data_IF_592829644430
#
_entry.id   IF_592829644430
#
_cell.length_a   1.000
_cell.length_b   1.000
_cell.length_c   1.000
_cell.angle_alpha   90.00
_cell.angle_beta   90.00
_cell.angle_gamma   90.00
#
_symmetry.space_group_name_H-M   'P 1'
#
loop_
_entity.id
_entity.type
_entity.pdbx_description
1 polymer ?
#
# COMPACT_ATOMS: atom_id res chain seq x y z
N UNK A 1 -9.13 15.47 10.02
CA UNK A 1 -10.82 14.25 10.22
C UNK A 1 -11.38 14.70 11.42
N UNK A 2 -12.51 15.48 11.57
CA UNK A 2 -13.39 15.13 12.29
C UNK A 2 -13.97 14.16 12.08
N UNK A 3 -13.90 12.72 12.98
CA UNK A 3 -14.30 11.73 12.97
C UNK A 3 -15.61 12.01 13.15
N UNK A 4 -16.77 11.46 12.72
CA UNK A 4 -17.86 12.33 13.44
C UNK A 4 -18.67 11.29 14.32
N UNK A 5 -17.78 11.75 15.47
CA UNK A 5 -19.33 11.26 16.85
C UNK A 5 -20.90 11.49 16.58
N UNK A 6 -21.05 10.59 15.40
CA UNK A 6 -22.41 10.51 15.77
C UNK A 6 -22.30 9.48 16.91
N UNK A 7 -24.02 9.94 17.62
CA UNK A 7 -24.48 9.32 18.64
C UNK A 7 -24.45 7.55 19.01
N UNK A 8 -23.91 6.87 18.34
CA UNK A 8 -23.45 5.55 18.11
C UNK A 8 -21.96 5.38 18.55
N UNK A 9 -21.94 5.14 19.85
CA UNK A 9 -20.50 4.76 20.82
C UNK A 9 -19.86 3.57 19.99
N UNK A 10 -20.61 2.87 19.08
CA UNK A 10 -19.78 1.36 18.42
C UNK A 10 -19.85 1.76 17.11
N UNK A 11 -18.58 0.81 16.49
CA UNK A 11 -18.17 1.08 15.04
C UNK A 11 -19.07 -0.10 14.30
N UNK A 12 -19.68 0.46 13.06
CA UNK A 12 -20.24 -0.31 12.28
C UNK A 12 -19.19 -1.41 11.44
N UNK A 13 -19.83 -2.87 11.33
CA UNK A 13 -19.29 -3.49 10.20
C UNK A 13 -19.93 -3.32 9.10
N UNK A 14 -18.84 -2.99 8.04
CA UNK A 14 -19.60 -2.42 6.91
C UNK A 14 -19.00 -3.38 5.47
N UNK A 15 -18.05 -4.56 5.57
CA UNK A 15 -17.35 -5.49 5.14
C UNK A 15 -17.28 -6.98 5.69
N UNK A 16 -18.23 -8.00 5.45
CA UNK A 16 -17.20 -9.05 6.14
C UNK A 16 -18.15 -9.03 6.96
N UNK A 17 -17.93 -9.69 8.22
CA UNK A 17 -18.36 -9.82 9.60
C UNK A 17 -19.68 -11.30 9.97
N UNK A 18 -19.52 -12.25 8.87
CA UNK A 18 -19.98 -13.48 8.90
C UNK A 18 -19.04 -14.48 8.85
N UNK A 19 -18.16 -14.09 9.99
CA UNK A 19 -16.67 -14.96 10.07
C UNK A 19 -15.79 -14.82 9.22
N UNK A 20 -14.80 -15.66 8.93
CA UNK A 20 -13.87 -15.97 8.46
C UNK A 20 -13.99 -17.03 7.26
N UNK A 21 -13.63 -16.50 5.78
CA UNK A 21 -13.65 -17.32 5.27
C UNK A 21 -13.90 -16.60 3.39
N UNK A 22 -14.01 -17.24 2.17
CA UNK A 22 -14.31 -16.67 1.02
C UNK A 22 -15.86 -16.93 0.50
N UNK A 23 -16.82 -16.30 1.46
CA UNK A 23 -18.39 -16.46 1.03
C UNK A 23 -18.31 -15.32 0.57
N UNK A 24 -19.09 -14.60 0.25
CA UNK A 24 -19.60 -13.14 -0.33
C UNK A 24 -20.08 -12.62 0.61
N UNK A 25 -20.40 -12.60 2.11
CA UNK A 25 -20.20 -12.39 2.71
C UNK A 25 -19.26 -12.61 4.15
N UNK A 26 -18.13 -12.91 3.54
CA UNK A 26 -17.31 -12.91 4.25
C UNK A 26 -15.62 -12.66 4.07
N UNK A 27 -14.69 -12.26 4.85
CA UNK A 27 -13.33 -11.88 4.36
C UNK A 27 -12.56 -12.85 4.96
N UNK A 28 -11.26 -13.72 4.37
CA UNK A 28 -10.42 -14.37 4.97
C UNK A 28 -9.24 -13.39 5.72
N UNK A 29 -8.62 -13.15 4.61
CA UNK A 29 -6.99 -12.19 4.94
C UNK A 29 -7.36 -11.04 3.69
N UNK A 30 -8.07 -9.71 4.70
CA UNK A 30 -7.39 -8.69 3.93
C UNK A 30 -6.41 -8.26 4.17
N UNK A 31 -5.93 -7.25 3.08
CA UNK A 31 -4.30 -6.90 3.13
C UNK A 31 -4.21 -5.53 2.66
N UNK A 32 -5.49 -5.19 1.75
CA UNK A 32 -5.15 -3.46 1.84
C UNK A 32 -6.53 -3.38 1.66
N UNK A 33 -7.24 -2.18 1.53
CA UNK A 33 -8.49 -1.42 1.38
C UNK A 33 -8.80 0.36 1.32
N UNK A 34 -9.08 0.61 -0.31
CA UNK A 34 -9.06 1.92 -0.30
C UNK A 34 -11.29 2.15 -0.97
N UNK A 35 -11.62 3.68 -0.70
CA UNK A 35 -12.93 4.08 -0.81
C UNK A 35 -12.82 4.51 -2.22
N UNK A 36 -13.58 3.80 -2.85
CA UNK A 36 -14.24 4.19 -4.07
C UNK A 36 -15.23 5.43 -3.88
N UNK A 37 -15.06 6.58 -3.68
CA UNK A 37 -16.50 7.99 -3.52
C UNK A 37 -17.10 8.01 -4.11
N UNK A 38 -16.89 7.42 -5.63
CA UNK A 38 -17.82 7.50 -6.60
C UNK A 38 -19.11 6.40 -6.58
N UNK A 39 -18.99 5.46 -6.10
CA UNK A 39 -20.18 3.95 -6.19
C UNK A 39 -20.29 4.41 -4.34
N UNK A 40 -19.27 4.99 -3.84
CA UNK A 40 -20.00 4.83 -2.18
C UNK A 40 -19.20 3.33 -1.74
N UNK A 41 -18.18 2.54 -2.29
CA UNK A 41 -17.67 1.60 -2.13
C UNK A 41 -16.52 1.73 -1.43
N UNK A 42 -15.87 0.06 -0.71
CA UNK A 42 -14.77 -0.06 -0.24
C UNK A 42 -14.71 -1.10 -1.60
N UNK A 43 -13.43 -1.06 -2.00
CA UNK A 43 -12.66 -2.09 -2.75
C UNK A 43 -11.31 -2.91 -1.68
N UNK A 44 -11.30 -3.88 -1.72
CA UNK A 44 -10.74 -4.36 -0.28
C UNK A 44 -9.91 -5.67 -1.12
N UNK A 45 -8.11 -5.51 -0.94
CA UNK A 45 -7.70 -6.96 -1.67
C UNK A 45 -8.09 -7.94 -0.22
N UNK A 46 -8.38 -8.59 -0.78
CA UNK A 46 -8.24 -10.35 0.41
C UNK A 46 -8.02 -11.47 -0.39
N UNK A 47 -6.85 -12.21 0.51
CA UNK A 47 -6.67 -13.68 0.64
C UNK A 47 -6.36 -13.92 -1.31
N UNK A 48 -7.11 -14.47 -2.44
CA UNK A 48 -7.18 -14.59 -3.30
C UNK A 48 -8.07 -13.75 -4.93
N UNK A 49 -8.55 -12.32 -3.89
CA UNK A 49 -9.62 -11.95 -4.90
C UNK A 49 -9.15 -10.47 -4.03
N UNK A 50 -9.83 -9.46 -5.18
CA UNK A 50 -10.64 -7.99 -4.89
C UNK A 50 -12.09 -7.93 -4.96
N UNK A 51 -12.65 -7.65 -3.96
CA UNK A 51 -14.29 -7.37 -3.72
C UNK A 51 -14.69 -6.20 -3.29
N UNK A 52 -15.51 -5.58 -3.98
CA UNK A 52 -16.46 -4.25 -3.93
C UNK A 52 -17.49 -4.53 -2.68
N UNK A 53 -17.63 -3.68 -1.65
CA UNK A 53 -18.80 -3.35 -0.98
C UNK A 53 -19.30 -2.13 -0.86
N UNK A 54 -20.47 -2.25 -0.66
CA UNK A 54 -21.09 -0.72 -0.50
C UNK A 54 -21.43 -0.50 0.80
N UNK A 55 -20.95 1.17 0.83
CA UNK A 55 -20.83 1.71 2.04
C UNK A 55 -22.25 2.07 2.41
N UNK A 56 -23.40 1.48 0.93
CA UNK A 56 -24.77 2.81 1.46
C UNK A 56 -25.84 1.66 1.33
N UNK A 57 -25.73 0.60 1.31
CA UNK A 57 -26.59 -0.24 1.10
C UNK A 57 -26.67 -1.07 2.66
N UNK A 58 -28.10 -1.83 2.72
CA UNK A 58 -28.27 -2.91 3.52
C UNK A 58 -27.77 -4.26 3.25
N UNK A 59 -27.11 -4.35 1.43
CA UNK A 59 -27.10 -5.58 1.46
C UNK A 59 -25.53 -5.90 1.78
N UNK A 60 -25.48 -6.78 2.48
CA UNK A 60 -24.45 -7.89 3.40
C UNK A 60 -22.92 -8.60 2.33
N UNK A 61 -23.37 -8.04 1.26
CA UNK A 61 -22.49 -9.13 0.20
C UNK A 61 -21.39 -8.31 -0.36
N UNK A 62 -20.30 -8.81 -0.68
CA UNK A 62 -19.54 -8.27 -1.61
C UNK A 62 -19.66 -8.82 -3.09
N UNK A 63 -18.82 -8.18 -3.94
CA UNK A 63 -19.02 -8.41 -5.16
C UNK A 63 -17.99 -8.36 -5.29
N UNK A 64 -17.11 -10.02 -6.34
CA UNK A 64 -15.80 -9.92 -6.71
C UNK A 64 -15.41 -9.31 -8.10
N UNK A 65 -14.29 -8.07 -7.74
CA UNK A 65 -14.42 -7.53 -8.80
C UNK A 65 -13.03 -8.17 -10.11
N UNK A 66 -11.93 -9.29 -9.15
CA UNK A 66 -10.74 -9.87 -10.04
C UNK A 66 -10.80 -11.13 -8.50
N UNK A 67 -10.68 -12.41 -9.43
CA UNK A 67 -10.64 -13.47 -8.95
C UNK A 67 -9.06 -14.12 -9.10
N UNK A 68 -8.93 -15.16 -8.41
CA UNK A 68 -7.31 -16.09 -9.31
C UNK A 68 -6.19 -15.09 -8.90
N UNK A 69 -5.94 -13.85 -7.89
CA UNK A 69 -5.13 -13.31 -7.91
C UNK A 69 -3.99 -13.16 -6.11
N UNK A 70 -2.99 -13.34 -6.34
CA UNK A 70 -2.51 -13.13 -4.77
C UNK A 70 -2.37 -11.48 -3.94
N UNK A 71 -3.84 -10.69 -4.28
CA UNK A 71 -3.34 -9.48 -4.30
C UNK A 71 -2.80 -9.11 -2.87
N UNK A 72 -2.15 -8.23 -2.85
CA UNK A 72 -1.35 -7.65 -1.01
C UNK A 72 -1.56 -5.86 -1.50
N UNK A 73 -1.60 -5.28 -2.66
CA UNK A 73 -1.44 -3.41 -2.25
C UNK A 73 -2.66 -3.19 -3.48
N UNK A 74 -3.38 -2.08 -2.96
CA UNK A 74 -4.56 -1.31 -4.54
C UNK A 74 -3.78 -0.04 -4.54
N UNK A 75 -4.13 0.43 -5.62
CA UNK A 75 -4.59 1.94 -5.69
C UNK A 75 -5.44 2.61 -6.96
N UNK A 76 -5.76 3.64 -6.74
CA UNK A 76 -6.89 4.10 -7.59
C UNK A 76 -6.63 5.44 -8.55
N UNK A 77 -6.22 5.76 -9.59
CA UNK A 77 -5.89 6.49 -10.08
C UNK A 77 -7.54 7.85 -10.78
N UNK A 78 -7.31 8.99 -10.76
CA UNK A 78 -8.33 9.87 -11.39
C UNK A 78 -9.17 9.29 -12.50
N UNK A 79 -8.94 8.61 -13.05
CA UNK A 79 -9.94 7.80 -14.57
C UNK A 79 -10.69 6.78 -13.98
N UNK A 80 -10.55 6.41 -12.59
CA UNK A 80 -11.37 4.86 -12.12
C UNK A 80 -9.85 3.74 -12.70
N UNK A 81 -9.04 3.60 -12.96
CA UNK A 81 -7.95 2.58 -12.87
C UNK A 81 -7.72 1.87 -11.82
N UNK A 82 -8.43 1.13 -11.42
CA UNK A 82 -7.69 0.11 -10.02
C UNK A 82 -6.36 -0.62 -10.93
N UNK A 83 -5.53 -0.54 -9.79
CA UNK A 83 -3.90 -1.00 -10.03
C UNK A 83 -4.35 -1.87 -8.91
N UNK A 84 -3.08 -2.86 -8.74
CA UNK A 84 -3.06 -4.42 -7.63
C UNK A 84 -2.08 -4.77 -8.26
N UNK A 85 -1.05 -5.24 -6.72
CA UNK A 85 -0.22 -6.01 -6.72
C UNK A 85 -0.38 -7.51 -6.22
N UNK A 86 0.10 -8.36 -7.52
CA UNK A 86 0.06 -9.57 -7.54
C UNK A 86 1.46 -10.15 -6.59
N UNK A 87 1.31 -10.23 -5.52
CA UNK A 87 2.49 -11.23 -4.75
C UNK A 87 3.14 -12.38 -5.27
N UNK A 88 2.04 -13.25 -6.11
CA UNK A 88 2.19 -14.71 -6.67
C UNK A 88 3.12 -14.64 -7.98
N UNK A 89 2.72 -13.40 -8.66
CA UNK A 89 3.43 -13.24 -9.69
C UNK A 89 4.12 -12.60 -10.30
N UNK A 90 4.34 -11.64 -9.33
CA UNK A 90 5.47 -10.58 -8.74
C UNK A 90 5.45 -9.46 -10.10
N UNK A 91 4.23 -8.88 -10.29
CA UNK A 91 3.75 -7.87 -11.21
C UNK A 91 2.50 -6.96 -10.30
N UNK A 92 2.65 -5.93 -10.74
CA UNK A 92 1.63 -4.93 -10.65
C UNK A 92 0.45 -4.65 -11.98
N UNK A 93 -0.96 -5.09 -12.00
CA UNK A 93 -1.85 -4.81 -13.12
C UNK A 93 -2.53 -3.81 -12.85
N UNK A 94 -2.93 -2.86 -14.00
CA UNK A 94 -4.43 -1.92 -13.98
C UNK A 94 -5.08 -2.81 -14.77
N UNK A 95 -6.33 -2.34 -14.24
CA UNK A 95 -7.63 -2.68 -14.32
C UNK A 95 -9.06 -2.00 -14.55
N UNK A 96 -9.71 -1.46 -15.58
CA UNK A 96 -10.66 -0.76 -16.14
C UNK A 96 -11.99 -1.45 -15.39
N UNK A 97 -13.30 -0.84 -15.11
CA UNK A 97 -14.15 -1.75 -14.76
C UNK A 97 -14.79 -2.44 -16.10
N UNK A 98 -14.88 -4.14 -15.05
CA UNK A 98 -15.28 -5.32 -16.22
C UNK A 98 -13.44 -6.06 -16.83
N UNK A 99 -13.23 -5.38 -16.70
CA UNK A 99 -11.39 -6.02 -16.99
C UNK A 99 -11.51 -7.38 -16.21
N UNK A 100 -11.72 -8.48 -16.57
CA UNK A 100 -10.58 -9.58 -16.04
C UNK A 100 -9.65 -10.06 -16.03
N UNK A 101 -8.46 -9.40 -16.65
CA UNK A 101 -7.18 -9.71 -17.29
C UNK A 101 -6.18 -8.76 -17.03
N UNK A 102 -6.84 -7.72 -16.76
CA UNK A 102 -5.81 -6.45 -16.39
C UNK A 102 -4.47 -5.99 -17.31
N UNK A 103 -4.10 -4.90 -17.75
CA UNK A 103 -3.11 -4.36 -18.47
C UNK A 103 -1.68 -4.70 -17.37
N UNK A 104 -0.36 -5.30 -17.73
CA UNK A 104 0.54 -5.37 -16.85
C UNK A 104 1.22 -3.90 -17.04
N UNK A 105 1.66 -3.39 -15.71
CA UNK A 105 2.28 -2.35 -15.67
C UNK A 105 3.72 -2.00 -15.12
N UNK A 106 3.65 -3.04 -14.28
CA UNK A 106 5.20 -3.11 -13.65
C UNK A 106 5.42 -4.99 -14.01
N UNK A 107 6.41 -4.92 -13.09
CA UNK A 107 7.12 -6.36 -13.23
C UNK A 107 6.77 -7.26 -14.30
N UNK A 108 6.39 -8.44 -13.97
CA UNK A 108 5.35 -9.30 -15.14
C UNK A 108 6.54 -10.46 -16.08
N UNK A 109 8.13 -10.38 -14.74
CA UNK A 109 8.97 -10.86 -16.13
C UNK A 109 9.32 -12.25 -14.59
N UNK A 110 9.16 -13.23 -14.14
CA UNK A 110 9.20 -13.47 -12.76
C UNK A 110 9.89 -12.64 -11.65
N UNK A 111 10.23 -13.46 -10.57
CA UNK A 111 10.56 -12.94 -9.41
C UNK A 111 12.43 -12.70 -9.89
N UNK A 112 12.83 -11.62 -9.73
CA UNK A 112 14.12 -11.36 -9.90
C UNK A 112 14.41 -9.79 -9.32
N UNK A 113 15.81 -9.18 -9.55
CA UNK A 113 15.78 -7.77 -9.28
C UNK A 113 16.53 -6.72 -10.25
N UNK A 114 16.30 -7.47 -11.44
CA UNK A 114 16.25 -7.05 -12.53
C UNK A 114 15.26 -5.71 -13.07
N UNK A 115 15.28 -4.61 -13.36
CA UNK A 115 14.78 -3.67 -14.00
C UNK A 115 13.38 -3.61 -13.89
N UNK A 116 13.23 -4.76 -14.96
CA UNK A 116 11.98 -5.47 -15.37
C UNK A 116 11.02 -6.38 -14.53
N UNK A 117 12.20 -6.66 -13.46
CA UNK A 117 11.22 -7.48 -12.48
C UNK A 117 10.87 -6.69 -11.34
N UNK A 118 10.12 -7.50 -10.08
CA UNK A 118 9.45 -7.67 -8.68
C UNK A 118 9.90 -8.73 -8.21
N UNK A 119 9.61 -8.75 -7.07
CA UNK A 119 10.02 -9.70 -5.94
C UNK A 119 8.87 -9.50 -4.97
N UNK A 120 7.80 -10.09 -4.44
CA UNK A 120 6.83 -9.96 -3.22
C UNK A 120 6.47 -8.06 -3.54
N UNK A 121 6.07 -7.96 -4.69
CA UNK A 121 5.69 -6.14 -4.69
C UNK A 121 4.56 -6.06 -3.99
N UNK A 122 4.84 -5.35 -2.44
CA UNK A 122 3.68 -5.16 -1.44
C UNK A 122 2.81 -3.91 -2.05
N UNK A 123 2.83 -3.06 -1.19
CA UNK A 123 2.12 -1.47 -1.49
C UNK A 123 2.22 -0.96 -2.81
N UNK A 124 1.34 -0.34 -3.38
CA UNK A 124 1.63 0.49 -4.09
C UNK A 124 1.11 1.73 -4.41
N UNK A 125 1.12 3.10 -4.90
CA UNK A 125 0.74 4.38 -4.94
C UNK A 125 0.74 4.65 -7.12
N UNK A 126 -0.30 5.46 -7.21
CA UNK A 126 -0.28 6.26 -8.94
C UNK A 126 -0.36 7.47 -8.47
N UNK A 127 0.26 8.19 -9.24
CA UNK A 127 0.39 9.83 -9.28
C UNK A 127 -0.98 10.11 -10.51
N UNK A 128 -0.62 11.41 -10.86
CA UNK A 128 -1.78 11.77 -11.87
C UNK A 128 -0.93 11.67 -13.25
N UNK A 129 0.18 11.15 -13.37
CA UNK A 129 0.82 10.74 -14.52
C UNK A 129 0.21 9.17 -15.31
N UNK A 130 0.15 8.92 -14.05
CA UNK A 130 0.09 7.48 -13.93
C UNK A 130 1.14 6.46 -13.99
N UNK A 131 2.09 6.92 -13.06
CA UNK A 131 3.27 6.40 -12.43
C UNK A 131 2.92 5.48 -11.38
N UNK A 132 3.82 4.53 -12.30
CA UNK A 132 2.99 3.45 -10.64
C UNK A 132 4.47 2.85 -9.79
N UNK A 133 4.30 3.33 -8.52
CA UNK A 133 4.70 3.49 -7.41
C UNK A 133 5.29 1.89 -6.57
N UNK A 134 6.11 1.18 -6.16
CA UNK A 134 6.02 -0.11 -5.69
C UNK A 134 7.03 -0.04 -5.13
N UNK A 135 6.65 -0.71 -3.69
CA UNK A 135 7.38 -1.20 -2.44
C UNK A 135 7.66 -3.14 -2.99
N UNK A 136 8.91 -2.94 -3.47
CA UNK A 136 9.57 -4.38 -3.59
C UNK A 136 9.80 -4.96 -2.94
N UNK A 137 9.42 -5.59 -1.88
CA UNK A 137 9.33 -5.82 -0.74
C UNK A 137 10.57 -6.43 -0.16
N UNK A 138 10.94 -8.01 -1.44
CA UNK A 138 11.94 -8.98 -0.82
C UNK A 138 13.08 -8.29 -1.64
N UNK A 139 13.13 -7.12 -2.48
CA UNK A 139 14.36 -6.61 -3.17
C UNK A 139 14.93 -5.57 -2.11
N UNK A 140 14.34 -5.36 -1.45
CA UNK A 140 14.49 -4.20 -0.05
C UNK A 140 14.65 -2.53 -1.17
N UNK A 141 13.87 -2.13 -2.07
CA UNK A 141 13.42 -1.23 -2.58
C UNK A 141 12.36 -1.02 -3.21
N UNK A 142 12.17 0.79 -3.34
CA UNK A 142 11.25 1.32 -3.76
C UNK A 142 11.47 1.13 -5.33
N UNK A 143 10.67 1.20 -6.42
CA UNK A 143 10.71 1.27 -7.54
C UNK A 143 9.50 2.20 -8.31
N UNK A 144 9.87 2.71 -9.24
CA UNK A 144 8.78 3.55 -10.28
C UNK A 144 8.37 2.91 -11.44
N UNK A 145 7.56 3.24 -12.19
CA UNK A 145 7.36 2.64 -13.55
C UNK A 145 6.51 3.94 -14.45
N UNK A 146 7.31 4.49 -15.33
CA UNK A 146 6.13 5.78 -15.91
C UNK A 146 5.30 4.42 -16.75
N UNK A 147 4.27 5.36 -16.92
CA UNK A 147 3.39 4.73 -18.09
C UNK A 147 3.79 3.89 -19.55
N UNK A 148 3.94 2.89 -20.06
CA UNK A 148 4.91 2.51 -20.83
C UNK A 148 5.63 1.74 -20.65
N UNK A 149 5.85 2.47 -19.64
CA UNK A 149 7.66 2.34 -19.48
C UNK A 149 8.21 0.32 -19.44
N UNK A 150 9.30 -0.13 -19.96
CA UNK A 150 9.18 -1.91 -19.89
C UNK A 150 10.31 -2.09 -18.48
N UNK A 151 11.02 -1.22 -18.46
CA UNK A 151 11.80 -1.26 -16.94
C UNK A 151 11.49 -0.20 -15.69
N UNK A 152 11.78 -0.37 -14.37
CA UNK A 152 11.21 0.10 -13.25
C UNK A 152 12.55 1.27 -13.24
N UNK A 153 12.78 2.15 -12.71
CA UNK A 153 13.70 3.23 -11.88
C UNK A 153 13.75 3.20 -9.80
N UNK A 154 14.69 2.42 -9.95
CA UNK A 154 15.04 2.51 -8.29
C UNK A 154 15.07 3.91 -7.97
N UNK A 155 14.24 4.15 -6.95
CA UNK A 155 14.02 5.80 -6.49
C UNK A 155 14.28 5.76 -4.92
N UNK A 156 14.70 4.47 -3.93
CA UNK A 156 15.40 4.24 -2.61
C UNK A 156 15.04 3.13 -2.16
N UNK A 157 16.28 2.60 -1.37
CA UNK A 157 16.93 1.74 -1.07
C UNK A 157 17.80 1.36 -2.35
N UNK A 158 18.00 -0.17 -2.42
CA UNK A 158 19.36 -0.85 -3.41
C UNK A 158 19.19 -2.63 -3.17
N UNK A 159 19.76 -2.94 -3.88
CA UNK A 159 19.73 -4.22 -3.96
C UNK A 159 20.08 -5.27 -3.06
N UNK A 160 20.61 -4.14 -1.38
CA UNK A 160 21.27 -5.15 -1.05
C UNK A 160 20.62 -4.58 0.83
N UNK A 161 19.55 -5.35 1.40
CA UNK A 161 18.73 -4.97 3.05
C UNK A 161 20.51 -4.29 4.06
N UNK A 162 20.03 -3.34 4.57
CA UNK A 162 20.64 -2.84 5.78
C UNK A 162 19.71 -1.70 6.57
N UNK A 163 20.21 -0.78 7.15
CA UNK A 163 20.12 0.33 8.00
C UNK A 163 20.84 1.33 7.68
N UNK A 164 21.68 2.00 6.17
CA UNK A 164 22.12 2.67 6.28
C UNK A 164 20.96 3.81 5.55
N UNK A 165 21.19 4.83 5.39
CA UNK A 165 20.42 6.07 4.85
C UNK A 165 19.61 5.87 3.20
N UNK A 166 21.02 4.95 2.41
CA UNK A 166 20.65 4.66 1.47
C UNK A 166 19.72 3.50 1.10
N UNK A 167 19.66 2.52 2.46
CA UNK A 167 18.93 0.61 2.29
C UNK A 167 17.76 1.05 3.37
N UNK A 168 17.11 -0.03 2.56
CA UNK A 168 15.69 -0.54 3.14
C UNK A 168 15.70 -1.87 3.96
N UNK A 169 14.95 -2.06 4.34
CA UNK A 169 14.82 -3.96 4.99
C UNK A 169 13.39 -3.85 4.98
N UNK A 170 12.64 -4.66 3.80
CA UNK A 170 11.13 -5.05 3.94
C UNK A 170 10.56 -3.95 3.94
N UNK A 171 10.55 -3.15 2.65
CA UNK A 171 9.91 -1.63 2.96
C UNK A 171 8.26 -1.97 2.67
N UNK A 172 7.41 -1.71 3.30
CA UNK A 172 5.84 -1.49 3.30
C UNK A 172 5.22 -0.76 2.65
N UNK A 173 4.42 -0.23 3.40
CA UNK A 173 3.44 0.67 2.62
C UNK A 173 4.33 2.31 2.61
N UNK A 174 3.93 2.80 1.57
CA UNK A 174 4.75 3.58 0.64
C UNK A 174 3.77 4.85 0.80
N UNK A 175 4.17 6.33 0.46
CA UNK A 175 3.18 7.73 -0.19
C UNK A 175 3.73 8.35 -1.10
N UNK A 176 2.96 9.24 -1.47
CA UNK A 176 4.01 9.95 -2.42
C UNK A 176 3.30 11.30 -2.56
N UNK A 177 3.90 12.25 -1.85
CA UNK A 177 3.50 13.82 -2.58
C UNK A 177 3.06 13.94 -3.72
N UNK A 178 2.47 15.57 -4.11
CA UNK A 178 2.37 16.11 -5.13
C UNK A 178 3.66 16.86 -5.68
N UNK A 179 4.56 17.07 -4.83
CA UNK A 179 5.98 17.36 -4.96
C UNK A 179 7.07 16.41 -5.40
N UNK A 180 6.22 14.65 -5.36
CA UNK A 180 7.26 13.62 -6.10
C UNK A 180 8.20 13.31 -4.79
N UNK A 181 8.08 13.53 -3.30
CA UNK A 181 8.46 13.45 -2.15
C UNK A 181 7.87 12.01 -1.55
N UNK A 182 9.31 10.66 -1.64
CA UNK A 182 8.72 9.21 -1.21
C UNK A 182 8.60 9.42 0.22
N UNK A 183 7.49 8.85 1.03
CA UNK A 183 7.47 7.84 2.10
C UNK A 183 7.59 6.60 2.41
N UNK A 184 8.34 6.33 3.04
CA UNK A 184 8.73 4.94 3.12
C UNK A 184 8.44 4.12 4.38
N UNK A 185 7.88 3.08 5.07
CA UNK A 185 7.78 2.36 5.78
C UNK A 185 8.69 1.09 5.53
N UNK A 186 9.92 1.44 6.52
CA UNK A 186 11.11 0.60 6.57
C UNK A 186 11.16 -0.33 7.93
N UNK A 187 10.22 -1.52 7.60
CA UNK A 187 9.34 -2.09 8.30
C UNK A 187 10.41 -2.84 9.62
N UNK A 188 11.99 -3.68 8.94
CA UNK A 188 12.71 -4.17 10.08
C UNK A 188 13.45 -3.17 10.19
N UNK A 189 13.63 -2.71 10.08
CA UNK A 189 14.76 -1.13 10.41
C UNK A 189 13.78 -0.11 11.71
N UNK A 190 12.24 -0.73 11.64
CA UNK A 190 11.36 -0.31 12.89
C UNK A 190 11.23 1.76 12.49
N UNK A 191 11.26 2.04 11.60
CA UNK A 191 10.96 3.71 10.99
C UNK A 191 10.70 3.59 9.68
N UNK A 192 10.45 5.10 9.47
CA UNK A 192 10.13 5.83 8.45
C UNK A 192 10.99 6.75 7.80
N UNK A 193 11.01 6.75 6.47
CA UNK A 193 11.94 7.86 5.87
C UNK A 193 11.55 8.41 4.67
N UNK A 194 11.99 9.81 4.31
CA UNK A 194 11.50 10.16 3.40
C UNK A 194 12.77 10.32 2.39
N UNK A 195 12.39 10.15 0.80
CA UNK A 195 13.55 11.06 -0.22
C UNK A 195 12.67 12.36 -0.76
N UNK A 196 13.61 13.21 -1.10
CA UNK A 196 13.00 13.95 -1.60
C UNK A 196 13.33 13.42 -3.47
N UNK A 197 13.07 14.30 -4.26
CA UNK A 197 13.51 14.17 -5.67
C UNK A 197 14.65 15.20 -6.05
N UNK A 198 15.68 14.08 -6.69
CA UNK A 198 17.27 15.11 -7.10
C UNK A 198 18.01 13.90 -6.95
N UNK A 199 19.11 14.18 -7.47
CA UNK A 199 20.69 13.03 -7.08
C UNK A 199 20.79 12.44 -5.55
N UNK A 200 20.24 12.90 -4.86
CA UNK A 200 20.65 12.23 -3.57
C UNK A 200 20.07 11.09 -3.30
N UNK A 201 20.58 9.96 -3.22
CA UNK A 201 19.81 8.52 -3.29
C UNK A 201 20.00 8.69 -1.59
N UNK A 202 20.45 9.21 -0.45
CA UNK A 202 19.76 9.20 0.98
C UNK A 202 18.39 9.35 1.29
N UNK A 203 17.94 8.56 2.15
CA UNK A 203 16.68 8.93 2.53
C UNK A 203 16.86 9.74 4.06
N UNK A 204 16.07 10.41 4.68
CA UNK A 204 16.13 10.83 5.59
C UNK A 204 14.81 10.19 6.80
N UNK A 205 15.41 9.95 8.19
CA UNK A 205 14.70 9.58 9.30
C UNK A 205 13.58 10.46 9.51
N UNK A 206 11.91 10.58 9.73
CA UNK A 206 11.34 11.03 9.57
C UNK A 206 10.68 10.65 10.95
N UNK A 207 10.26 9.51 10.93
CA UNK A 207 10.24 9.06 12.58
C UNK A 207 10.39 7.14 12.99
N UNK A 208 10.67 6.69 14.17
CA UNK A 208 11.33 5.58 14.59
C UNK A 208 12.87 5.31 14.22
N UNK A 209 13.13 4.34 14.18
CA UNK A 209 14.94 4.35 14.06
C UNK A 209 16.33 4.22 15.38
N UNK A 210 15.02 4.74 16.11
CA UNK A 210 15.66 4.17 17.79
C UNK A 210 15.39 3.37 18.27
N UNK A 211 15.29 2.32 17.23
CA UNK A 211 15.70 0.87 17.75
C UNK A 211 13.57 0.34 18.00
N UNK A 212 13.84 -1.03 17.72
CA UNK A 212 12.34 -1.33 18.57
C UNK A 212 11.73 -1.67 19.46
N UNK A 213 10.73 -0.97 19.64
CA UNK A 213 10.20 -1.21 21.14
C UNK A 213 8.87 -0.43 21.02
N UNK A 214 7.88 -0.62 22.37
CA UNK A 214 6.54 0.47 22.19
C UNK A 214 6.19 2.14 23.31
N UNK A 215 7.73 2.11 23.28
CA UNK A 215 7.82 3.93 23.40
C UNK A 215 7.37 4.74 22.50
N UNK A 216 6.58 5.69 22.65
CA UNK A 216 7.29 6.95 22.33
C UNK A 216 7.46 7.21 20.99
N UNK A 217 7.20 7.07 19.54
CA UNK A 217 8.53 7.07 18.23
C UNK A 217 9.15 6.06 18.45
N UNK A 218 8.18 4.60 18.62
CA UNK A 218 9.31 3.52 18.64
C UNK A 218 8.15 2.33 17.81
N UNK A 219 8.69 1.97 17.18
CA UNK A 219 8.01 0.94 16.37
C UNK A 219 8.87 -0.72 16.46
N UNK A 220 7.61 -2.02 16.49
CA UNK A 220 7.65 -3.27 16.20
C UNK A 220 6.86 -3.68 14.35
N UNK A 221 7.71 -3.64 13.75
CA UNK A 221 7.66 -3.97 12.49
C UNK A 221 6.44 -2.93 12.06
N UNK A 222 6.11 -2.04 11.24
CA UNK A 222 5.37 -1.18 10.82
C UNK A 222 4.83 -1.61 9.73
N UNK A 223 3.70 -1.19 9.19
CA UNK A 223 3.21 -1.66 7.94
C UNK A 223 3.32 -0.50 6.99
N UNK A 224 1.85 0.14 7.38
CA UNK A 224 0.96 1.36 6.31
C UNK A 224 1.37 2.75 6.91
N UNK A 225 0.97 3.01 6.64
CA UNK A 225 1.56 4.96 6.41
C UNK A 225 0.62 5.90 5.93
N UNK A 226 -0.01 7.16 6.44
CA UNK A 226 -1.31 7.77 5.59
C UNK A 226 -0.99 9.23 5.84
N UNK A 227 -1.25 10.23 5.84
CA UNK A 227 -1.46 11.65 5.89
C UNK A 227 -2.81 11.81 5.89
N UNK A 228 -3.21 13.14 7.07
CA UNK A 228 -4.11 13.80 6.98
C UNK A 228 -4.28 14.85 6.13
N UNK A 229 -5.11 16.13 6.05
CA UNK A 229 -4.98 16.98 5.45
C UNK A 229 -4.86 18.17 6.27
N UNK A 230 -3.75 17.86 7.23
CA UNK A 230 -3.50 18.72 8.29
C UNK A 230 -1.38 18.36 8.21
N UNK A 231 -1.72 17.66 7.47
CA UNK A 231 -0.06 16.80 7.19
C UNK A 231 0.18 15.93 8.54
N UNK A 232 -0.28 15.77 9.35
CA UNK A 232 -0.03 14.50 10.40
C UNK A 232 -0.03 13.20 9.64
N UNK A 233 1.55 12.83 9.95
CA UNK A 233 1.78 11.18 9.87
C UNK A 233 1.07 10.13 10.53
N UNK A 234 0.24 9.19 10.31
CA UNK A 234 -0.14 8.05 10.53
C UNK A 234 0.65 6.99 9.94
N UNK A 235 0.68 5.91 11.26
CA UNK A 235 1.86 4.91 11.19
C UNK A 235 1.48 4.10 11.99
N UNK A 236 1.02 2.35 11.14
CA UNK A 236 0.21 1.22 11.32
C UNK A 236 1.84 1.10 12.09
N UNK A 237 1.44 0.32 13.40
CA UNK A 237 2.78 -0.33 14.41
C UNK A 237 2.31 -2.04 14.40
N UNK A 238 2.35 -2.71 13.47
CA UNK A 238 1.66 -3.86 13.51
C UNK A 238 1.84 -4.99 14.66
N UNK A 239 3.19 -5.07 15.00
CA UNK A 239 3.37 -6.30 16.18
C UNK A 239 2.92 -5.20 17.77
N UNK A 240 2.68 -4.32 17.81
CA UNK A 240 2.04 -3.60 18.94
C UNK A 240 0.57 -3.51 19.10
N UNK A 241 0.35 -4.00 17.54
CA UNK A 241 -0.79 -3.85 17.50
C UNK A 241 -1.75 -1.67 17.83
N UNK A 242 -1.07 -1.18 17.49
CA UNK A 242 -1.70 0.30 17.69
C UNK A 242 -0.92 1.13 16.28
N UNK A 243 -2.19 2.57 16.40
CA UNK A 243 -1.35 3.15 15.30
C UNK A 243 -0.65 4.61 16.00
N UNK A 244 0.02 5.15 15.34
CA UNK A 244 0.81 6.40 16.07
C UNK A 244 0.73 7.29 15.09
N UNK A 245 0.44 9.00 15.57
CA UNK A 245 0.39 10.18 15.01
C UNK A 245 1.39 10.92 15.11
N UNK A 246 1.80 11.56 14.04
CA UNK A 246 3.12 12.05 14.37
C UNK A 246 2.95 13.54 13.47
N UNK A 247 2.81 14.77 13.78
CA UNK A 247 3.26 16.30 13.68
C UNK A 247 4.40 16.03 12.83
N UNK A 248 4.88 16.19 11.35
CA UNK A 248 5.46 16.27 11.20
C UNK A 248 6.19 17.35 10.01
N UNK A 249 6.90 18.68 11.21
CA UNK A 249 6.99 19.63 10.27
C UNK A 249 7.89 19.87 8.38
#
# INVERSE_FOLDING_TARGET
MQWKNGDTTNGQVVAGGKGQGNGLHQLDRPTDVLIDKETDSLIICEGRRVVRWSRRSDTTQGEILIDNIACFGLAMDEQKNLYVSDIGKHEVRQYQLGDKNGTLVAGGNGQGVELNKLNYPHYLVVDRQQTVYVSDNNNHRVMKWNKGAKEGIVIAGGQRTGSALTQLYYPNGIFVDTLGTLYVVDSLNNRVMRWTQGDNKQGTIIVGGNGSGSGANQFNVPRGLAFDLHGNLYVGDELNNRVQRFSIE
#
